data_IF_688825864705
#
_entry.id   IF_688825864705
#
_cell.length_a   1.000
_cell.length_b   1.000
_cell.length_c   1.000
_cell.angle_alpha   90.00
_cell.angle_beta   90.00
_cell.angle_gamma   90.00
#
_symmetry.space_group_name_H-M   'P 1'
#
loop_
_entity.id
_entity.type
_entity.pdbx_description
1 polymer ?
#
# COMPACT_ATOMS: atom_id res chain seq x y z
N UNK A 1 -6.53 -12.31 -36.39
CA UNK A 1 -5.48 -11.06 -35.21
C UNK A 1 -5.19 -11.94 -34.56
N UNK A 2 -3.77 -11.54 -34.47
CA UNK A 2 -2.90 -12.42 -33.02
C UNK A 2 -3.23 -12.05 -31.72
N UNK A 3 -3.32 -13.37 -31.11
CA UNK A 3 -4.14 -13.24 -29.53
C UNK A 3 -2.67 -12.83 -28.85
N UNK A 4 -2.37 -12.18 -28.62
CA UNK A 4 -1.21 -10.79 -27.36
C UNK A 4 -2.16 -10.86 -26.22
N UNK A 5 -1.46 -10.71 -25.18
CA UNK A 5 -1.92 -10.28 -24.01
C UNK A 5 -1.19 -8.98 -24.25
N UNK A 6 -1.96 -8.04 -23.95
CA UNK A 6 -1.67 -6.23 -23.87
C UNK A 6 -2.01 -5.41 -22.80
N UNK A 7 -0.98 -5.02 -22.11
CA UNK A 7 -0.86 -4.11 -21.18
C UNK A 7 -1.09 -2.53 -21.20
N UNK A 8 -1.99 -1.69 -21.36
CA UNK A 8 -1.70 -0.61 -21.40
C UNK A 8 -1.70 0.49 -20.11
N UNK A 9 -0.04 0.71 -20.22
CA UNK A 9 0.28 1.41 -18.80
C UNK A 9 0.29 3.05 -18.56
N UNK A 10 -0.69 3.28 -18.34
CA UNK A 10 -0.53 4.96 -18.00
C UNK A 10 0.22 5.64 -16.96
N UNK A 11 0.58 6.53 -16.57
CA UNK A 11 1.36 7.15 -15.64
C UNK A 11 1.04 8.61 -15.36
N UNK A 12 0.52 9.41 -14.88
CA UNK A 12 1.03 10.68 -14.37
C UNK A 12 2.45 11.67 -14.46
N UNK A 13 3.33 10.45 -14.48
CA UNK A 13 4.98 10.51 -14.46
C UNK A 13 5.07 11.26 -16.25
N UNK A 14 6.57 11.24 -16.44
CA UNK A 14 7.01 11.94 -17.31
C UNK A 14 7.59 10.59 -17.79
N UNK A 15 8.28 9.24 -17.19
CA UNK A 15 8.21 8.14 -16.74
C UNK A 15 7.46 7.23 -16.54
N UNK A 16 7.44 5.77 -17.20
CA UNK A 16 6.78 4.42 -16.87
C UNK A 16 7.65 4.26 -16.10
N UNK A 17 7.37 3.59 -14.72
CA UNK A 17 8.70 2.84 -14.09
C UNK A 17 8.81 1.43 -14.79
N UNK A 18 10.73 1.02 -14.68
CA UNK A 18 10.78 -0.43 -15.38
C UNK A 18 11.02 -1.26 -14.65
N UNK A 19 10.65 -1.00 -13.31
CA UNK A 19 9.70 -1.96 -12.34
C UNK A 19 8.65 -2.27 -12.91
N UNK A 20 7.62 -2.00 -13.08
CA UNK A 20 6.40 -1.94 -13.34
C UNK A 20 6.17 -2.74 -14.76
N UNK A 21 7.10 -2.37 -15.41
CA UNK A 21 7.43 -2.68 -17.11
C UNK A 21 8.01 -4.43 -16.83
N UNK A 22 9.01 -4.49 -16.22
CA UNK A 22 9.65 -5.91 -16.21
C UNK A 22 8.34 -6.70 -15.57
N UNK A 23 8.01 -6.33 -14.11
CA UNK A 23 6.92 -7.06 -13.94
C UNK A 23 5.43 -7.60 -14.45
N UNK A 24 5.27 -6.85 -15.43
CA UNK A 24 3.74 -7.09 -16.22
C UNK A 24 5.12 -8.10 -17.40
N UNK A 25 5.81 -8.03 -17.60
CA UNK A 25 6.35 -8.79 -18.89
C UNK A 25 6.72 -10.40 -17.96
N UNK A 26 7.15 -10.21 -16.79
CA UNK A 26 7.45 -11.15 -16.14
C UNK A 26 6.21 -12.24 -15.67
N UNK A 27 5.12 -11.54 -15.44
CA UNK A 27 3.55 -12.09 -15.27
C UNK A 27 2.75 -12.66 -16.33
N UNK A 28 3.79 -13.18 -17.54
CA UNK A 28 3.60 -13.01 -19.13
C UNK A 28 2.66 -12.26 -19.81
N UNK A 29 2.48 -10.92 -19.41
CA UNK A 29 2.04 -10.20 -20.94
C UNK A 29 3.13 -10.11 -21.67
N UNK A 30 2.31 -10.34 -23.11
CA UNK A 30 3.09 -10.34 -24.06
C UNK A 30 3.67 -9.20 -24.65
N UNK A 31 2.89 -7.65 -24.37
CA UNK A 31 3.39 -6.58 -24.82
C UNK A 31 2.65 -5.78 -23.93
N UNK A 32 3.78 -4.57 -23.43
CA UNK A 32 3.52 -3.71 -22.46
C UNK A 32 3.60 -2.50 -23.54
N UNK A 33 2.61 -1.27 -22.86
CA UNK A 33 2.42 -0.26 -24.10
C UNK A 33 2.39 0.88 -22.96
N UNK A 34 3.36 1.66 -23.15
CA UNK A 34 3.43 2.89 -22.09
C UNK A 34 3.06 4.52 -22.27
N UNK A 35 2.48 5.01 -21.55
CA UNK A 35 1.38 6.37 -21.87
C UNK A 35 1.84 6.98 -20.55
N UNK A 36 2.81 8.08 -20.89
CA UNK A 36 3.34 9.06 -19.96
C UNK A 36 2.72 10.83 -19.72
N UNK A 37 2.86 11.24 -18.73
CA UNK A 37 2.34 12.53 -18.39
C UNK A 37 0.61 12.17 -18.64
N UNK A 38 0.02 11.22 -18.69
CA UNK A 38 -1.50 10.98 -18.82
C UNK A 38 -2.29 11.56 -17.70
N UNK A 39 -2.86 12.64 -17.83
CA UNK A 39 -3.90 13.32 -17.23
C UNK A 39 -5.42 12.54 -16.48
N UNK A 40 -5.97 12.92 -15.57
CA UNK A 40 -7.33 12.17 -15.34
C UNK A 40 -8.22 12.13 -16.47
N UNK A 41 -8.33 13.58 -17.45
CA UNK A 41 -8.86 13.86 -18.56
C UNK A 41 -8.85 12.95 -19.90
N UNK A 42 -7.88 12.59 -20.10
CA UNK A 42 -6.98 11.63 -21.01
C UNK A 42 -7.39 9.91 -21.31
N UNK A 43 -7.48 9.79 -19.56
CA UNK A 43 -8.04 8.59 -19.13
C UNK A 43 -9.30 7.77 -19.93
N UNK A 44 -10.01 8.32 -20.17
CA UNK A 44 -11.25 7.89 -20.96
C UNK A 44 -10.89 7.63 -22.52
N UNK A 45 -10.20 8.33 -23.38
CA UNK A 45 -10.34 8.08 -24.66
C UNK A 45 -9.28 6.88 -24.60
N UNK A 46 -7.78 7.40 -23.74
CA UNK A 46 -7.18 5.72 -23.75
C UNK A 46 -7.98 4.53 -23.56
N UNK A 47 -8.84 4.71 -22.62
CA UNK A 47 -8.96 3.49 -22.57
C UNK A 47 -10.73 2.79 -23.53
N UNK A 48 -11.32 3.93 -24.38
CA UNK A 48 -12.40 3.50 -25.08
C UNK A 48 -11.80 2.94 -26.13
N UNK A 49 -10.35 3.64 -26.72
CA UNK A 49 -9.87 3.56 -27.62
C UNK A 49 -8.70 2.16 -27.22
N UNK A 50 -8.68 1.78 -26.54
CA UNK A 50 -8.59 -0.17 -25.89
C UNK A 50 -9.48 -0.98 -25.77
N UNK A 51 -10.69 -0.48 -25.37
CA UNK A 51 -11.91 -1.76 -25.77
C UNK A 51 -12.49 -1.51 -27.10
N UNK A 52 -12.70 -0.59 -27.88
CA UNK A 52 -13.21 -1.14 -29.12
C UNK A 52 -12.45 -1.74 -30.30
N UNK A 53 -11.01 -1.47 -29.66
CA UNK A 53 -10.11 -2.51 -30.83
C UNK A 53 -9.80 -3.46 -31.17
N UNK A 54 -10.51 -4.19 -30.21
CA UNK A 54 -10.10 -5.67 -30.37
C UNK A 54 -11.06 -6.47 -30.24
N UNK A 55 -12.55 -6.20 -30.35
CA UNK A 55 -13.82 -7.02 -29.99
C UNK A 55 -13.79 -7.34 -28.87
N UNK A 56 -15.06 -8.18 -28.81
CA UNK A 56 -15.54 -8.92 -27.08
C UNK A 56 -14.24 -9.98 -26.57
N UNK A 57 -13.54 -10.84 -28.00
CA UNK A 57 -12.80 -11.93 -27.52
C UNK A 57 -11.32 -11.20 -26.60
N UNK A 58 -11.19 -9.51 -27.78
CA UNK A 58 -9.96 -9.59 -27.58
C UNK A 58 -9.78 -8.81 -26.18
N UNK A 59 -10.83 -8.03 -25.80
CA UNK A 59 -10.63 -7.39 -25.02
C UNK A 59 -10.55 -7.98 -23.43
N UNK A 60 -10.60 -9.58 -23.17
CA UNK A 60 -10.59 -10.51 -22.15
C UNK A 60 -8.71 -10.77 -22.28
N UNK A 61 -8.02 -10.12 -23.10
CA UNK A 61 -6.57 -10.20 -23.14
C UNK A 61 -5.64 -8.63 -23.68
N UNK A 62 -6.69 -7.93 -22.92
CA UNK A 62 -6.34 -6.58 -22.57
C UNK A 62 -6.47 -5.86 -21.18
N UNK A 63 -5.09 -5.45 -20.91
CA UNK A 63 -5.70 -4.48 -19.80
C UNK A 63 -4.99 -2.78 -19.55
N UNK A 64 -5.57 -2.84 -18.50
CA UNK A 64 -5.09 -1.60 -18.22
C UNK A 64 -3.89 -1.50 -16.90
N UNK A 65 -2.80 -0.76 -16.52
CA UNK A 65 -2.24 -0.88 -15.50
C UNK A 65 -2.29 0.97 -15.23
N UNK A 66 -2.50 1.33 -13.96
CA UNK A 66 -2.11 2.82 -13.66
C UNK A 66 -0.94 2.64 -12.52
N UNK A 67 -0.15 3.23 -12.70
CA UNK A 67 1.40 4.17 -12.00
C UNK A 67 1.12 4.93 -11.55
N UNK A 68 2.11 5.89 -10.87
CA UNK A 68 2.53 6.88 -10.37
C UNK A 68 2.85 6.98 -9.11
N UNK A 69 3.08 7.89 -8.57
CA UNK A 69 3.10 8.56 -6.87
C UNK A 69 2.12 8.59 -5.75
N UNK A 70 0.98 8.96 -6.31
CA UNK A 70 -0.36 9.24 -5.36
C UNK A 70 -1.28 8.13 -5.59
N UNK A 71 -1.77 8.02 -3.98
CA UNK A 71 -2.74 6.89 -4.00
C UNK A 71 -4.19 7.55 -4.65
N UNK A 72 -4.44 8.74 -4.42
CA UNK A 72 -6.02 9.54 -4.61
C UNK A 72 -5.92 9.53 -6.30
N UNK A 73 -4.62 10.47 -6.72
CA UNK A 73 -4.74 10.37 -8.18
C UNK A 73 -5.01 8.67 -8.77
N UNK A 74 -4.12 8.03 -8.59
CA UNK A 74 -4.25 6.43 -9.36
C UNK A 74 -5.40 5.99 -9.31
N UNK A 75 -6.27 6.44 -7.67
CA UNK A 75 -7.58 6.13 -7.20
C UNK A 75 -8.46 6.62 -8.48
N UNK A 76 -8.27 7.89 -8.49
CA UNK A 76 -9.06 8.50 -9.52
C UNK A 76 -8.62 8.05 -10.96
N UNK A 77 -8.04 8.16 -11.79
CA UNK A 77 -8.16 7.07 -12.40
C UNK A 77 -8.56 6.03 -12.94
N UNK A 78 -8.21 4.87 -11.98
CA UNK A 78 -8.64 3.88 -12.24
C UNK A 78 -10.36 3.98 -12.06
N UNK A 79 -10.53 5.39 -11.35
CA UNK A 79 -12.51 4.94 -11.32
C UNK A 79 -12.77 5.39 -12.73
N UNK A 80 -12.34 6.20 -13.21
CA UNK A 80 -12.28 7.00 -14.60
C UNK A 80 -12.34 5.96 -15.72
N UNK A 81 -10.93 4.62 -15.59
CA UNK A 81 -10.79 4.10 -16.52
C UNK A 81 -12.63 3.14 -16.52
N UNK A 82 -12.67 2.54 -15.46
CA UNK A 82 -13.90 1.79 -15.06
C UNK A 82 -15.08 2.07 -15.99
N UNK A 83 -15.30 3.45 -15.29
CA UNK A 83 -16.40 4.53 -15.97
C UNK A 83 -16.35 4.66 -17.50
N UNK A 84 -15.29 4.51 -18.21
CA UNK A 84 -15.12 4.67 -19.35
C UNK A 84 -15.47 3.34 -20.38
N UNK A 85 -15.77 2.14 -19.46
CA UNK A 85 -16.20 0.56 -20.07
C UNK A 85 -17.60 0.63 -20.86
N UNK A 86 -17.62 0.38 -22.01
CA UNK A 86 -19.18 -0.15 -22.57
C UNK A 86 -19.25 -1.46 -22.74
N UNK A 87 -20.04 -2.20 -21.55
CA UNK A 87 -20.98 -3.67 -22.18
C UNK A 87 -20.72 -3.69 -23.24
N UNK A 88 -20.59 -4.62 -24.49
CA UNK A 88 -19.38 -6.15 -23.92
C UNK A 88 -17.79 -6.00 -23.76
N UNK A 89 -17.74 -4.83 -24.02
CA UNK A 89 -16.33 -4.42 -24.11
C UNK A 89 -15.92 -3.71 -22.74
N UNK A 90 -15.36 -4.74 -22.40
CA UNK A 90 -14.43 -3.92 -20.81
C UNK A 90 -13.17 -5.15 -20.65
N UNK A 91 -11.83 -3.90 -19.89
CA UNK A 91 -10.96 -4.61 -19.52
C UNK A 91 -10.52 -4.76 -18.53
N UNK A 92 -9.67 -5.65 -17.81
CA UNK A 92 -9.00 -5.78 -16.44
C UNK A 92 -8.70 -3.82 -16.25
N UNK A 93 -8.74 -3.62 -14.74
CA UNK A 93 -7.68 -2.35 -15.15
C UNK A 93 -7.64 -2.48 -13.15
N UNK A 94 -5.96 -2.27 -13.03
CA UNK A 94 -5.27 -2.35 -11.85
C UNK A 94 -4.35 -1.23 -11.30
N UNK A 95 -4.22 -0.45 -10.76
CA UNK A 95 -3.43 0.95 -9.89
C UNK A 95 -2.37 0.15 -8.90
N UNK A 96 -1.11 0.46 -9.49
CA UNK A 96 -0.05 0.19 -7.91
C UNK A 96 0.97 1.48 -7.90
N UNK A 97 0.32 2.64 -7.77
CA UNK A 97 1.48 3.78 -7.83
C UNK A 97 2.92 3.13 -6.93
N UNK A 98 4.29 3.34 -7.88
CA UNK A 98 5.17 3.05 -7.01
C UNK A 98 4.93 1.65 -6.23
N UNK A 99 4.44 0.48 -6.44
CA UNK A 99 4.62 -0.64 -5.81
C UNK A 99 3.46 -0.54 -4.57
N UNK A 100 2.98 0.45 -4.09
CA UNK A 100 2.61 0.47 -2.73
C UNK A 100 1.72 -0.06 -2.19
N UNK A 101 0.37 -0.61 -3.73
CA UNK A 101 -0.87 -1.05 -2.72
C UNK A 101 -0.26 -2.25 -2.68
N UNK A 102 -0.29 -3.17 -3.81
CA UNK A 102 0.52 -4.47 -3.18
C UNK A 102 1.45 -4.63 -1.98
N UNK A 103 2.35 -3.79 -1.38
CA UNK A 103 3.26 -3.71 -0.29
C UNK A 103 2.35 -3.36 0.91
N UNK A 104 1.23 -2.86 0.53
CA UNK A 104 0.18 -2.53 1.82
C UNK A 104 -0.37 -3.73 2.07
N UNK A 105 -0.91 -4.21 0.47
CA UNK A 105 -1.97 -5.73 0.63
C UNK A 105 -0.72 -6.57 1.42
N UNK A 106 0.61 -7.32 1.09
CA UNK A 106 0.93 -7.84 1.36
C UNK A 106 1.90 -7.70 3.10
N UNK A 107 2.05 -6.48 3.05
CA UNK A 107 2.52 -6.32 4.89
C UNK A 107 1.15 -6.48 5.54
N UNK A 108 -0.38 -6.33 5.30
CA UNK A 108 -1.16 -6.25 6.02
C UNK A 108 -1.24 -8.12 6.03
N UNK A 109 -1.41 -8.90 4.98
CA UNK A 109 -1.46 -10.28 5.06
C UNK A 109 -0.44 -10.95 5.74
N UNK A 110 0.80 -10.58 5.92
CA UNK A 110 1.93 -11.10 6.53
C UNK A 110 1.92 -10.99 8.41
N UNK A 111 0.48 -9.58 8.28
CA UNK A 111 1.10 -9.16 9.91
C UNK A 111 -0.50 -10.20 10.30
N UNK A 112 -1.52 -10.21 9.42
CA UNK A 112 -2.93 -11.20 10.08
C UNK A 112 -2.29 -12.54 9.96
N UNK A 113 -1.64 -13.10 9.50
CA UNK A 113 -0.94 -14.60 9.39
C UNK A 113 0.09 -14.59 10.97
N UNK A 114 0.98 -13.41 11.05
CA UNK A 114 1.34 -13.92 12.25
C UNK A 114 0.53 -13.47 13.25
N UNK A 115 -0.57 -12.63 13.58
CA UNK A 115 -1.23 -12.60 14.76
C UNK A 115 -1.97 -14.04 14.71
N UNK A 116 -2.19 -14.74 13.68
CA UNK A 116 -3.15 -16.24 13.65
C UNK A 116 -1.91 -17.45 14.19
N UNK A 117 -0.47 -17.13 14.11
CA UNK A 117 0.12 -18.46 13.87
C UNK A 117 0.77 -18.18 15.38
N UNK A 118 0.73 -17.26 15.82
CA UNK A 118 1.79 -16.80 16.86
C UNK A 118 1.19 -16.71 17.94
N UNK A 119 0.00 -15.65 17.88
CA UNK A 119 -0.97 -15.06 18.98
C UNK A 119 -2.10 -15.65 18.72
N UNK A 120 -2.70 -16.55 18.49
CA UNK A 120 -4.13 -17.11 17.86
C UNK A 120 -5.23 -16.12 18.30
N UNK A 121 -4.87 -14.89 17.31
CA UNK A 121 -5.74 -13.81 17.18
C UNK A 121 -5.97 -13.00 16.11
N UNK A 122 -6.85 -12.58 15.38
CA UNK A 122 -7.16 -11.79 14.30
C UNK A 122 -6.89 -10.51 14.12
N UNK A 123 -6.48 -9.90 13.46
CA UNK A 123 -6.75 -8.02 13.13
C UNK A 123 -7.71 -7.09 13.52
N UNK A 124 -9.11 -7.79 13.36
CA UNK A 124 -10.18 -7.15 13.97
C UNK A 124 -10.34 -6.97 14.90
N UNK A 125 -10.57 -5.62 15.67
CA UNK A 125 -10.86 -5.12 16.68
C UNK A 125 -9.37 -4.30 16.83
N UNK A 126 -8.07 -4.91 16.37
CA UNK A 126 -6.94 -4.44 16.90
C UNK A 126 -6.63 -3.28 16.55
N UNK A 127 -5.85 -2.52 17.74
CA UNK A 127 -5.37 -0.65 17.25
C UNK A 127 -4.26 -0.82 16.75
N UNK A 128 -3.93 -0.48 15.58
CA UNK A 128 -3.08 -0.34 14.71
C UNK A 128 -2.53 1.41 14.44
N UNK A 129 -0.89 1.23 14.81
CA UNK A 129 -0.47 2.27 14.67
C UNK A 129 0.61 2.54 12.84
N UNK A 130 0.47 3.42 12.43
CA UNK A 130 0.55 3.64 11.27
C UNK A 130 1.50 4.65 11.23
N UNK A 131 3.00 4.32 11.47
CA UNK A 131 3.83 5.31 10.97
C UNK A 131 4.56 5.45 9.90
N UNK A 132 4.55 7.03 9.15
CA UNK A 132 4.72 7.52 7.96
C UNK A 132 3.57 7.54 7.44
N UNK A 133 1.82 7.64 7.57
CA UNK A 133 0.95 7.36 7.03
C UNK A 133 0.96 8.68 5.97
N UNK A 134 1.15 9.35 5.71
CA UNK A 134 1.54 10.49 4.34
C UNK A 134 1.55 9.59 3.19
N UNK A 135 2.64 8.64 3.57
CA UNK A 135 2.96 7.54 2.10
C UNK A 135 1.67 6.81 1.51
N UNK A 136 2.04 6.16 0.57
CA UNK A 136 1.02 5.66 -0.20
C UNK A 136 0.97 4.00 0.73
N UNK A 137 1.80 3.59 1.01
CA UNK A 137 2.11 2.15 1.20
C UNK A 137 1.33 2.52 2.84
N UNK A 138 1.78 3.46 3.73
CA UNK A 138 0.72 3.63 4.52
C UNK A 138 -0.60 4.21 5.13
N UNK A 139 -0.88 5.08 3.79
CA UNK A 139 -1.83 4.99 3.85
C UNK A 139 -3.36 4.12 3.24
N UNK A 140 -2.87 2.77 2.11
CA UNK A 140 -3.25 1.44 1.62
C UNK A 140 -3.27 0.68 2.81
N UNK A 141 -2.58 0.80 3.44
CA UNK A 141 -2.36 -0.46 4.93
C UNK A 141 -3.29 0.02 5.61
N UNK A 142 -3.75 1.23 5.99
CA UNK A 142 -5.02 1.78 6.92
C UNK A 142 -6.06 1.24 6.54
N UNK A 143 -6.30 1.42 5.11
CA UNK A 143 -7.49 1.52 4.62
C UNK A 143 -7.85 -0.15 4.62
N UNK A 144 -7.21 -0.94 4.01
CA UNK A 144 -7.13 -2.18 4.18
C UNK A 144 -7.21 -3.30 5.16
N UNK A 145 -6.38 -2.48 6.18
CA UNK A 145 -6.65 -3.03 8.23
C UNK A 145 -8.10 -2.35 8.44
N UNK A 146 -8.36 -1.22 8.12
CA UNK A 146 -9.76 -0.84 8.60
C UNK A 146 -11.04 -1.73 8.02
N UNK A 147 -10.87 -1.88 6.84
CA UNK A 147 -11.56 -2.53 5.98
C UNK A 147 -11.86 -4.17 6.54
N UNK A 148 -10.89 -4.83 6.96
CA UNK A 148 -10.50 -5.91 7.71
C UNK A 148 -11.36 -5.76 9.09
N UNK A 149 -11.65 -4.47 9.53
CA UNK A 149 -12.00 -4.29 11.21
C UNK A 149 -11.41 -3.87 12.35
N UNK A 150 -10.52 -2.95 11.92
CA UNK A 150 -8.95 -3.19 12.56
C UNK A 150 -9.34 -1.57 13.11
N UNK A 151 -9.18 -0.92 13.75
CA UNK A 151 -8.95 0.57 14.59
C UNK A 151 -7.32 1.14 14.09
N UNK A 152 -7.29 1.91 12.88
CA UNK A 152 -6.06 2.22 12.46
C UNK A 152 -5.89 3.86 12.96
N UNK A 153 -5.09 4.20 13.20
CA UNK A 153 -4.48 5.47 13.28
C UNK A 153 -3.52 5.99 12.19
N UNK A 154 -4.00 6.55 11.43
CA UNK A 154 -2.55 7.59 10.66
C UNK A 154 -1.71 8.77 11.14
N UNK A 155 -0.42 8.14 11.15
CA UNK A 155 0.95 9.22 12.11
C UNK A 155 1.43 9.31 11.34
N UNK A 156 1.57 11.34 11.31
CA UNK A 156 2.62 11.94 10.13
C UNK A 156 3.27 12.12 11.27
N UNK A 157 4.06 13.45 10.47
CA UNK A 157 5.50 13.84 11.63
C UNK A 157 5.58 15.37 11.81
N UNK A 158 5.17 15.80 10.67
CA UNK A 158 5.20 17.33 10.56
C UNK A 158 3.94 18.07 10.66
N UNK A 159 3.04 17.04 12.06
CA UNK A 159 1.58 18.31 12.33
C UNK A 159 0.99 17.33 11.85
N UNK A 160 -0.64 17.54 12.45
CA UNK A 160 -1.50 16.30 11.94
C UNK A 160 -2.31 16.34 10.86
N UNK A 161 -1.83 17.65 9.94
CA UNK A 161 -3.30 18.07 8.69
C UNK A 161 -3.16 17.40 7.29
N UNK A 162 -1.81 16.61 7.52
CA UNK A 162 -2.35 16.10 6.18
C UNK A 162 -2.24 14.91 6.20
N UNK A 163 -2.18 13.78 7.56
CA UNK A 163 -2.99 12.76 7.85
C UNK A 163 -3.97 12.89 7.92
N UNK A 164 -4.56 14.10 8.68
CA UNK A 164 -5.81 14.31 9.35
C UNK A 164 -6.54 14.12 7.17
N UNK A 165 -6.49 14.99 6.68
CA UNK A 165 -7.25 15.01 5.43
C UNK A 165 -6.97 13.79 4.66
N UNK A 166 -5.90 13.30 4.57
CA UNK A 166 -5.65 11.63 4.27
C UNK A 166 -7.28 10.84 4.75
N UNK A 167 -6.84 10.67 6.15
CA UNK A 167 -7.75 9.80 6.93
C UNK A 167 -9.17 10.50 6.61
N UNK A 168 -9.75 11.76 6.45
CA UNK A 168 -11.15 12.30 6.20
C UNK A 168 -11.25 11.58 4.58
N UNK A 169 -10.32 11.41 3.73
CA UNK A 169 -10.13 11.20 2.35
C UNK A 169 -10.88 9.62 1.95
N UNK A 170 -9.64 8.66 2.73
CA UNK A 170 -9.99 7.18 2.94
C UNK A 170 -11.33 6.94 3.79
N UNK A 171 -11.68 7.92 4.74
CA UNK A 171 -13.20 7.18 5.59
C UNK A 171 -14.34 8.07 4.42
N UNK A 172 -14.31 8.60 3.94
CA UNK A 172 -14.96 9.12 2.65
C UNK A 172 -15.61 7.69 1.80
N UNK A 173 -14.13 7.83 0.97
CA UNK A 173 -13.82 7.06 -0.44
C UNK A 173 -14.37 5.39 0.19
N UNK A 174 -13.90 4.84 1.47
CA UNK A 174 -13.87 3.46 1.42
C UNK A 174 -14.55 3.40 2.42
N UNK A 175 -15.71 4.14 3.20
CA UNK A 175 -16.75 3.79 4.22
C UNK A 175 -16.06 2.70 5.47
N UNK A 176 -14.59 3.59 5.79
CA UNK A 176 -14.05 2.97 6.90
C UNK A 176 -14.10 4.25 7.97
N UNK A 177 -13.09 3.94 9.07
CA UNK A 177 -12.77 5.01 10.03
C UNK A 177 -11.67 5.14 10.71
N UNK A 178 -10.53 5.44 10.11
CA UNK A 178 -9.42 5.65 10.64
C UNK A 178 -9.29 7.05 10.77
N UNK A 179 -8.56 6.96 12.00
CA UNK A 179 -8.09 8.21 12.84
C UNK A 179 -6.51 8.88 12.70
N UNK A 180 -6.49 10.07 13.07
CA UNK A 180 -5.54 10.47 12.98
C UNK A 180 -4.26 10.90 14.44
N UNK A 181 -3.02 10.99 14.13
CA UNK A 181 -2.19 11.55 15.04
C UNK A 181 -0.78 12.49 14.69
N UNK A 182 -0.31 13.06 15.11
CA UNK A 182 0.92 13.53 15.18
C UNK A 182 1.90 12.98 15.97
N UNK A 183 2.73 12.01 15.26
CA UNK A 183 4.35 11.64 15.52
C UNK A 183 5.82 12.06 15.59
N UNK A 184 5.55 13.56 15.70
CA UNK A 184 6.59 14.82 15.13
C UNK A 184 7.91 14.79 16.29
N UNK A 185 6.79 14.51 17.51
CA UNK A 185 8.11 14.41 19.24
C UNK A 185 8.16 12.81 19.30
N UNK A 186 9.22 12.53 19.99
CA UNK A 186 9.19 11.82 20.91
C UNK A 186 8.49 11.46 21.96
N UNK A 187 7.42 11.75 22.68
CA UNK A 187 6.55 11.79 23.67
C UNK A 187 5.46 11.68 22.70
N UNK A 188 4.98 12.26 21.51
CA UNK A 188 3.95 11.80 20.61
C UNK A 188 3.99 10.19 20.55
N UNK A 189 5.56 9.78 19.81
CA UNK A 189 5.45 8.68 19.26
C UNK A 189 4.97 7.67 20.37
N UNK A 190 5.69 7.90 21.60
CA UNK A 190 6.09 6.90 23.04
C UNK A 190 4.30 7.20 23.32
N UNK A 191 3.36 8.10 23.35
CA UNK A 191 1.86 7.70 23.82
C UNK A 191 1.32 7.12 22.48
N UNK A 192 1.88 6.88 21.24
CA UNK A 192 0.87 6.24 20.35
C UNK A 192 1.38 4.65 20.34
N UNK A 193 2.90 4.64 20.75
CA UNK A 193 3.11 3.31 20.56
C UNK A 193 2.51 2.60 21.54
N UNK A 194 1.84 2.95 23.33
CA UNK A 194 1.94 2.29 24.21
C UNK A 194 0.50 1.69 24.26
N UNK A 195 -0.43 2.55 23.19
CA UNK A 195 -1.59 2.03 23.00
C UNK A 195 -1.98 1.24 21.68
N UNK A 196 -0.86 0.95 20.57
CA UNK A 196 -0.72 0.21 19.70
C UNK A 196 -0.45 -1.50 20.17
N UNK A 197 -1.52 -2.40 19.49
CA UNK A 197 -1.24 -3.99 18.78
C UNK A 197 -0.56 -4.35 17.93
N UNK A 198 -1.03 -3.72 17.02
CA UNK A 198 -0.20 -3.73 15.63
C UNK A 198 0.59 -2.46 15.65
N UNK A 199 1.73 -2.74 14.88
CA UNK A 199 2.95 -1.40 14.31
C UNK A 199 2.90 -1.73 12.93
N UNK A 200 2.62 -0.48 12.09
CA UNK A 200 3.59 -0.57 10.74
C UNK A 200 3.67 0.81 10.30
N UNK A 201 5.27 0.41 9.89
CA UNK A 201 6.17 1.32 9.54
C UNK A 201 6.49 1.64 8.22
N UNK A 202 6.07 2.25 7.56
CA UNK A 202 6.11 2.81 6.21
C UNK A 202 6.72 4.09 5.85
N UNK A 203 7.89 4.39 6.41
CA UNK A 203 8.55 5.50 6.32
C UNK A 203 9.33 5.29 5.22
N UNK A 204 10.24 6.59 4.67
CA UNK A 204 11.20 6.71 3.59
C UNK A 204 12.39 6.07 3.75
N UNK A 205 13.13 5.34 2.68
CA UNK A 205 14.25 4.83 2.70
C UNK A 205 15.40 4.93 3.46
N UNK A 206 15.83 4.75 4.04
CA UNK A 206 17.32 5.27 5.41
C UNK A 206 17.19 5.42 6.40
N UNK A 207 15.59 5.76 7.04
CA UNK A 207 15.22 6.37 8.11
C UNK A 207 14.58 6.00 9.15
N UNK A 208 14.68 5.99 10.26
CA UNK A 208 14.44 5.46 11.67
C UNK A 208 12.96 6.31 12.04
N UNK A 209 11.92 5.32 12.10
CA UNK A 209 10.96 6.50 12.98
C UNK A 209 10.68 5.84 14.44
N UNK A 210 11.31 4.70 14.75
CA UNK A 210 10.84 3.78 16.00
C UNK A 210 12.09 3.40 16.59
N UNK A 211 12.50 3.51 17.54
CA UNK A 211 13.34 2.83 18.53
C UNK A 211 12.68 1.87 19.72
N UNK A 212 14.17 1.01 19.32
CA UNK A 212 14.21 -0.88 20.51
C UNK A 212 13.09 0.22 21.77
N UNK A 213 13.57 0.94 22.37
CA UNK A 213 12.87 1.15 23.67
C UNK A 213 11.80 2.28 23.41
N UNK A 214 10.95 2.29 22.52
CA UNK A 214 9.99 2.97 22.27
C UNK A 214 8.90 1.56 22.30
N UNK A 215 9.27 0.99 21.69
CA UNK A 215 8.71 -0.91 21.46
C UNK A 215 8.48 -1.59 22.70
N UNK A 216 9.79 -0.82 23.57
CA UNK A 216 9.44 -2.12 25.00
C UNK A 216 8.47 -1.49 25.71
N UNK A 217 7.94 -0.43 25.66
CA UNK A 217 6.89 0.24 26.33
C UNK A 217 5.52 -0.38 26.00
N UNK A 218 5.47 -0.80 24.39
CA UNK A 218 4.15 -1.12 24.48
C UNK A 218 3.52 -2.81 25.07
N UNK A 219 3.14 -2.38 26.18
CA UNK A 219 2.53 -3.79 26.93
C UNK A 219 2.04 -4.88 26.24
N UNK A 220 1.11 -4.43 25.15
CA UNK A 220 -0.14 -5.27 24.11
C UNK A 220 0.35 -5.27 22.64
N UNK A 221 1.47 -5.10 22.36
CA UNK A 221 2.39 -5.18 20.94
C UNK A 221 2.05 -6.42 20.78
N UNK A 222 1.86 -7.05 19.37
CA UNK A 222 1.45 -8.26 19.22
C UNK A 222 2.57 -8.35 18.31
N UNK A 223 2.63 -7.45 16.63
CA UNK A 223 3.12 -7.30 15.79
C UNK A 223 3.55 -5.92 15.30
N UNK A 224 5.27 -5.94 14.64
CA UNK A 224 5.83 -4.50 14.25
C UNK A 224 5.77 -5.33 12.59
N UNK A 225 5.51 -4.35 11.24
CA UNK A 225 5.83 -4.50 10.03
C UNK A 225 6.16 -3.50 9.80
N UNK A 226 7.78 -3.60 9.29
CA UNK A 226 8.88 -2.32 8.26
C UNK A 226 8.96 -2.84 6.94
N UNK A 227 8.11 -2.02 6.13
CA UNK A 227 8.54 -1.66 4.64
C UNK A 227 9.86 -1.50 4.56
N UNK A 228 10.52 -0.68 5.01
CA UNK A 228 12.20 -0.14 4.93
C UNK A 228 13.39 -0.93 4.76
N UNK A 229 13.38 -1.68 3.56
CA UNK A 229 14.53 -2.28 3.23
C UNK A 229 16.22 -1.86 2.85
N UNK A 230 16.29 -0.30 3.13
CA UNK A 230 17.27 0.48 3.33
C UNK A 230 17.97 1.10 4.62
N UNK A 231 19.07 0.37 4.77
CA UNK A 231 19.86 1.20 6.24
C UNK A 231 19.81 2.32 6.31
N UNK A 232 19.47 2.91 7.87
CA UNK A 232 18.86 1.44 9.06
C UNK A 232 17.70 1.74 8.51
N UNK A 233 16.82 0.44 9.14
CA UNK A 233 15.86 0.01 9.09
C UNK A 233 14.80 1.36 9.73
N UNK A 234 13.40 1.15 9.43
CA UNK A 234 12.53 2.22 9.78
C UNK A 234 12.14 1.97 11.25
N UNK A 235 12.13 0.69 11.59
CA UNK A 235 12.08 0.07 13.09
C UNK A 235 13.66 -0.58 13.85
N UNK A 236 13.80 0.24 14.54
CA UNK A 236 15.18 -0.13 15.69
C UNK A 236 15.15 -1.80 15.86
N UNK A 237 16.11 -2.64 15.57
CA UNK A 237 15.73 -4.35 15.91
C UNK A 237 15.31 -5.15 14.83
N UNK A 238 14.28 -4.39 13.76
CA UNK A 238 13.84 -5.27 12.89
C UNK A 238 15.32 -5.39 11.77
N UNK A 239 15.51 -6.89 11.52
CA UNK A 239 15.85 -7.13 10.21
C UNK A 239 15.31 -7.06 8.81
N UNK A 240 15.90 -7.07 7.68
CA UNK A 240 14.97 -6.81 6.59
C UNK A 240 14.28 -8.16 6.40
N UNK A 241 14.72 -9.59 6.60
CA UNK A 241 14.51 -10.67 6.49
C UNK A 241 13.51 -11.32 7.41
N UNK A 242 13.38 -10.59 8.88
CA UNK A 242 12.45 -11.28 9.41
C UNK A 242 11.25 -11.18 9.48
N UNK A 243 10.69 -12.26 9.79
CA UNK A 243 9.25 -13.15 9.30
C UNK A 243 8.67 -13.82 10.26
N UNK A 244 8.14 -13.30 10.81
CA UNK A 244 7.55 -13.33 12.44
C UNK A 244 8.10 -13.75 13.45
N UNK A 245 10.04 -12.52 13.02
CA UNK A 245 10.75 -13.47 14.10
C UNK A 245 11.01 -12.15 15.30
N UNK A 246 10.77 -13.15 16.82
CA UNK A 246 10.39 -12.55 17.92
C UNK A 246 11.35 -10.97 18.60
N UNK A 247 11.19 -9.52 18.74
CA UNK A 247 11.58 -8.21 18.73
C UNK A 247 12.80 -8.33 20.08
N UNK A 248 13.67 -8.64 20.33
CA UNK A 248 14.11 -8.65 21.85
C UNK A 248 13.54 -7.72 22.75
N UNK A 249 13.28 -7.92 24.13
CA UNK A 249 12.75 -7.25 24.77
C UNK A 249 11.22 -6.56 24.85
N UNK A 250 10.65 -7.39 23.74
CA UNK A 250 9.17 -6.97 23.82
C UNK A 250 8.67 -8.79 23.40
N UNK A 251 7.46 -8.65 24.03
CA UNK A 251 6.43 -9.80 23.73
C UNK A 251 6.19 -9.92 21.87
N UNK A 252 6.36 -8.69 21.12
CA UNK A 252 6.05 -8.93 19.73
C UNK A 252 6.78 -9.59 19.01
N UNK A 253 6.57 -9.80 17.93
CA UNK A 253 7.31 -10.42 16.64
C UNK A 253 7.59 -9.42 15.46
N UNK A 254 8.48 -9.41 14.21
CA UNK A 254 8.38 -8.41 13.59
C UNK A 254 8.71 -9.19 12.08
N UNK A 255 8.64 -8.10 11.15
CA UNK A 255 8.02 -8.40 9.65
C UNK A 255 9.24 -7.12 9.21
N UNK A 256 10.04 -7.91 8.52
CA UNK A 256 10.75 -7.15 7.46
C UNK A 256 10.26 -6.92 6.19
N UNK A 257 11.18 -6.29 5.69
CA UNK A 257 10.83 -5.43 3.83
C UNK A 257 10.64 -6.77 3.36
N UNK A 258 11.70 -7.64 2.83
CA UNK A 258 11.83 -8.83 1.79
C UNK A 258 11.17 -9.85 2.25
N UNK A 259 10.75 -9.83 3.54
CA UNK A 259 9.87 -10.79 4.24
C UNK A 259 7.71 -10.24 3.72
N UNK A 260 7.81 -9.32 3.45
CA UNK A 260 6.44 -8.41 2.96
C UNK A 260 6.42 -8.54 1.59
N UNK A 261 8.37 -8.40 1.21
CA UNK A 261 7.70 -8.48 -0.93
C UNK A 261 8.12 -10.09 -1.12
N UNK A 262 8.02 -11.09 -0.64
CA UNK A 262 8.34 -12.17 -0.73
C UNK A 262 6.91 -13.14 -0.83
N UNK A 263 5.51 -12.39 -0.96
CA UNK A 263 4.42 -12.67 -0.82
C UNK A 263 3.54 -12.86 -2.36
#
# INVERSE_FOLDING_TARGET
MANLRILHMLTPLKHMSPFDVNMALDAGFDVTIPYTSVTIEDVTGLVQDAIFSRGPEGVKRTGVFIGGKRAIEALDMMKRAKSAMVPPFEISVFADPAGSFTTAAAMVACAKEALRDTFSTELKGKCIAVFGGTGVVGFASAVIASLDGASATLIGYDGPDRVRKLAEEANARFSVNIAYADGGTEEQKNALVREAEVIFAAGPAGKRLLTLDQLKQAKHLHVVADVNAVPPSGVEGLGVNDDATPIPGTGAVGIGALAVGNV
#
